data_IF_748942559960
#
_entry.id   IF_748942559960
#
_cell.length_a   1.000
_cell.length_b   1.000
_cell.length_c   1.000
_cell.angle_alpha   90.00
_cell.angle_beta   90.00
_cell.angle_gamma   90.00
#
_symmetry.space_group_name_H-M   'P 1'
#
loop_
_entity.id
_entity.type
_entity.pdbx_description
1 polymer ?
#
# COMPACT_ATOMS: atom_id res chain seq x y z
N UNK A 1 0.16 -6.36 -31.81
CA UNK A 1 0.03 -4.48 -31.91
C UNK A 1 -1.76 -4.56 -32.17
N UNK A 2 -2.33 -5.01 -30.68
CA UNK A 2 -3.94 -4.59 -31.10
C UNK A 2 -4.74 -3.09 -30.96
N UNK A 3 -3.50 -2.18 -30.63
CA UNK A 3 -3.83 -0.72 -30.26
C UNK A 3 -4.32 -0.52 -29.18
N UNK A 4 -3.99 -1.74 -27.88
CA UNK A 4 -3.78 -1.67 -26.42
C UNK A 4 -3.15 -0.62 -25.73
N UNK A 5 -3.87 -0.25 -24.86
CA UNK A 5 -3.10 1.85 -24.29
C UNK A 5 -2.26 0.81 -22.96
N UNK A 6 -2.84 -0.25 -22.52
CA UNK A 6 -1.95 -1.04 -21.15
C UNK A 6 -2.20 -2.55 -20.89
N UNK A 7 -1.43 -3.46 -20.33
CA UNK A 7 -1.56 -4.61 -20.20
C UNK A 7 -1.70 -4.86 -18.65
N UNK A 8 -2.51 -5.71 -18.42
CA UNK A 8 -2.31 -5.96 -17.06
C UNK A 8 -2.14 -7.44 -16.87
N UNK A 9 -1.18 -7.85 -16.24
CA UNK A 9 -0.39 -8.90 -15.74
C UNK A 9 -0.29 -9.78 -14.67
N UNK A 10 -0.86 -10.82 -14.30
CA UNK A 10 -0.46 -11.66 -12.95
C UNK A 10 1.30 -12.36 -12.77
N UNK A 11 1.62 -11.93 -12.08
CA UNK A 11 2.78 -12.35 -11.45
C UNK A 11 3.18 -12.75 -10.33
N UNK A 12 3.48 -14.42 -10.61
CA UNK A 12 3.56 -15.07 -9.05
C UNK A 12 5.25 -15.76 -8.75
N UNK A 13 5.49 -15.64 -7.77
CA UNK A 13 6.77 -16.28 -7.67
C UNK A 13 7.33 -17.87 -7.80
N UNK A 14 6.01 -18.48 -7.82
CA UNK A 14 5.92 -19.69 -8.27
C UNK A 14 4.30 -20.00 -8.42
N UNK A 15 4.21 -19.90 -10.03
CA UNK A 15 2.92 -19.89 -10.19
C UNK A 15 2.50 -21.47 -10.41
N UNK A 16 2.90 -22.47 -10.53
CA UNK A 16 2.94 -24.05 -10.02
C UNK A 16 2.47 -24.16 -8.45
N UNK A 17 2.54 -23.70 -7.76
CA UNK A 17 2.17 -23.44 -6.39
C UNK A 17 1.56 -22.13 -5.91
N UNK A 18 0.58 -21.28 -6.87
CA UNK A 18 -0.23 -20.16 -6.54
C UNK A 18 -1.34 -20.99 -6.17
N UNK A 19 -2.21 -20.17 -5.17
CA UNK A 19 -3.91 -20.64 -4.74
C UNK A 19 -4.39 -20.40 -5.33
N UNK A 20 -4.44 -19.49 -7.16
CA UNK A 20 -5.23 -19.43 -7.81
C UNK A 20 -4.80 -19.04 -9.06
N UNK A 21 -5.23 -18.66 -10.03
CA UNK A 21 -4.93 -18.67 -11.25
C UNK A 21 -3.68 -18.97 -11.41
N UNK A 22 -2.86 -19.78 -10.85
CA UNK A 22 -1.60 -20.38 -11.62
C UNK A 22 -1.13 -20.32 -13.04
N UNK A 23 -1.98 -21.29 -13.98
CA UNK A 23 -1.68 -21.17 -14.97
C UNK A 23 -1.41 -20.07 -15.95
N UNK A 24 -2.40 -19.01 -15.77
CA UNK A 24 -1.99 -17.39 -16.39
C UNK A 24 -0.88 -16.71 -15.54
N UNK A 25 -0.69 -17.00 -14.43
CA UNK A 25 0.50 -16.15 -13.86
C UNK A 25 1.46 -16.31 -14.51
N UNK A 26 2.49 -15.32 -14.41
CA UNK A 26 4.10 -15.51 -15.24
C UNK A 26 4.86 -15.56 -14.22
N UNK A 27 5.93 -16.90 -14.30
CA UNK A 27 7.22 -16.43 -13.55
C UNK A 27 7.76 -15.03 -13.72
N UNK A 28 8.61 -14.08 -12.57
CA UNK A 28 9.56 -12.98 -13.08
C UNK A 28 10.07 -13.17 -13.46
N UNK A 29 10.70 -14.05 -14.81
CA UNK A 29 11.54 -13.86 -15.58
C UNK A 29 11.03 -13.86 -16.89
N UNK A 30 9.42 -14.92 -16.48
CA UNK A 30 9.14 -14.12 -17.97
C UNK A 30 8.00 -12.72 -17.84
N UNK A 31 7.81 -12.32 -16.84
CA UNK A 31 7.92 -11.00 -17.02
C UNK A 31 8.72 -9.82 -17.23
N UNK A 32 10.07 -10.53 -17.08
CA UNK A 32 11.03 -9.40 -16.97
C UNK A 32 11.47 -9.43 -18.50
N UNK A 33 11.60 -10.56 -18.97
CA UNK A 33 10.97 -10.16 -20.20
C UNK A 33 9.85 -10.10 -21.45
N UNK A 34 9.17 -10.05 -20.96
CA UNK A 34 8.13 -9.46 -21.67
C UNK A 34 8.04 -7.86 -21.63
N UNK A 35 8.47 -7.48 -20.21
CA UNK A 35 9.12 -6.24 -19.98
C UNK A 35 9.96 -5.07 -20.71
N UNK A 36 10.90 -5.87 -21.09
CA UNK A 36 11.99 -5.60 -22.58
C UNK A 36 11.03 -5.72 -23.56
N UNK A 37 10.48 -6.82 -23.83
CA UNK A 37 9.92 -7.11 -25.13
C UNK A 37 9.07 -5.44 -25.97
N UNK A 38 8.46 -5.55 -24.50
CA UNK A 38 7.22 -4.20 -24.61
C UNK A 38 8.14 -2.76 -24.83
N UNK A 39 9.11 -2.71 -24.14
CA UNK A 39 9.76 -1.42 -24.36
C UNK A 39 10.44 -0.95 -25.78
N UNK A 40 11.01 -2.23 -25.90
CA UNK A 40 11.06 -2.33 -27.69
C UNK A 40 10.00 -2.06 -28.90
N UNK A 41 9.03 -2.43 -28.21
CA UNK A 41 7.85 -2.97 -28.93
C UNK A 41 7.01 -1.12 -29.40
N UNK A 42 7.06 -0.29 -28.07
CA UNK A 42 6.22 0.94 -27.75
C UNK A 42 7.11 1.97 -28.66
N UNK A 43 8.68 1.99 -28.28
CA UNK A 43 9.23 3.09 -29.47
C UNK A 43 8.95 3.07 -30.96
N UNK A 44 8.38 2.07 -31.28
CA UNK A 44 7.99 1.43 -32.73
C UNK A 44 6.67 1.64 -32.99
N UNK A 45 5.95 1.68 -32.12
CA UNK A 45 4.25 2.03 -31.90
C UNK A 45 3.97 3.53 -31.86
N UNK A 46 4.99 4.40 -31.50
CA UNK A 46 5.33 5.89 -31.41
C UNK A 46 4.24 6.00 -29.65
N UNK A 47 4.42 4.73 -29.10
CA UNK A 47 3.87 4.80 -27.58
C UNK A 47 5.47 4.76 -26.40
N UNK A 48 4.93 5.74 -25.16
CA UNK A 48 5.59 5.29 -24.35
C UNK A 48 5.36 4.18 -22.95
N UNK A 49 6.19 3.81 -22.54
CA UNK A 49 6.07 2.76 -21.27
C UNK A 49 6.55 3.94 -19.69
N UNK A 50 5.20 3.96 -19.90
CA UNK A 50 5.34 4.33 -18.39
C UNK A 50 5.75 3.24 -17.22
N UNK A 51 7.31 3.63 -16.55
CA UNK A 51 7.73 2.86 -15.42
C UNK A 51 7.40 3.36 -14.24
N UNK A 52 7.18 1.89 -13.89
CA UNK A 52 7.10 2.95 -12.21
C UNK A 52 8.09 3.69 -11.56
N UNK A 53 7.66 5.05 -11.28
CA UNK A 53 8.53 5.73 -10.74
C UNK A 53 9.12 5.17 -9.16
N UNK A 54 10.22 4.88 -9.54
CA UNK A 54 11.09 4.72 -7.65
C UNK A 54 10.90 5.48 -7.26
N UNK A 55 9.93 6.07 -6.56
CA UNK A 55 9.65 7.12 -5.75
C UNK A 55 11.11 7.58 -4.63
N UNK A 56 12.23 7.16 -5.08
CA UNK A 56 13.08 8.24 -4.41
C UNK A 56 12.95 9.06 -3.80
N UNK A 57 12.70 9.02 -2.25
CA UNK A 57 12.33 9.93 -1.44
C UNK A 57 13.34 11.35 -2.01
N UNK A 58 12.50 12.51 -2.12
CA UNK A 58 12.49 13.90 -2.79
C UNK A 58 14.12 14.20 -2.88
N UNK A 59 14.03 14.43 -3.86
CA UNK A 59 16.09 14.67 -4.17
C UNK A 59 15.86 16.08 -3.67
N UNK A 60 16.48 16.22 -2.92
CA UNK A 60 17.03 17.64 -2.27
C UNK A 60 17.74 18.14 -3.62
N UNK A 61 17.13 18.84 -4.53
CA UNK A 61 17.98 19.97 -5.06
C UNK A 61 18.43 21.00 -4.26
N UNK A 62 18.91 21.73 -4.37
CA UNK A 62 19.58 23.21 -4.10
C UNK A 62 18.65 24.12 -4.30
N UNK A 63 17.58 24.72 -4.03
CA UNK A 63 16.36 25.34 -3.49
C UNK A 63 16.58 25.72 -2.41
N UNK A 64 16.69 26.74 -2.15
CA UNK A 64 16.35 27.81 -0.72
C UNK A 64 15.50 26.83 0.46
N UNK A 65 15.98 26.32 1.76
CA UNK A 65 16.00 25.64 2.88
C UNK A 65 14.33 27.04 3.01
N UNK A 66 13.16 27.16 2.24
CA UNK A 66 12.36 27.39 3.52
C UNK A 66 11.84 26.09 3.95
N UNK A 67 11.80 26.57 5.50
CA UNK A 67 11.67 25.12 6.90
C UNK A 67 10.08 24.64 6.29
N UNK A 68 10.04 24.30 5.54
CA UNK A 68 8.85 23.04 5.01
C UNK A 68 8.50 22.19 6.18
N UNK A 69 7.74 22.52 7.42
CA UNK A 69 7.27 21.39 8.15
C UNK A 69 7.37 20.34 7.55
N UNK A 70 7.64 18.97 8.38
CA UNK A 70 7.78 17.93 8.28
C UNK A 70 6.43 17.92 7.55
N UNK A 71 6.24 16.75 6.29
CA UNK A 71 4.73 16.56 6.07
C UNK A 71 4.08 16.26 6.74
N UNK A 72 2.50 15.82 6.90
CA UNK A 72 1.84 15.64 8.09
C UNK A 72 1.41 14.75 7.19
N UNK A 73 1.06 13.39 7.23
CA UNK A 73 0.86 12.07 6.80
C UNK A 73 -0.85 11.97 7.40
N UNK A 74 -2.26 11.54 6.70
CA UNK A 74 -3.09 11.07 7.59
C UNK A 74 -3.61 10.04 7.43
N UNK A 75 -3.71 8.72 8.48
CA UNK A 75 -4.12 7.30 8.31
C UNK A 75 -5.25 7.21 9.04
N UNK A 76 -6.14 5.88 8.77
CA UNK A 76 -7.23 5.53 9.80
C UNK A 76 -6.66 4.54 10.52
N UNK A 77 -7.28 4.58 11.63
CA UNK A 77 -7.32 3.70 12.83
C UNK A 77 -6.35 5.04 13.80
N UNK A 78 -5.97 4.43 15.08
CA UNK A 78 -5.12 5.29 16.19
C UNK A 78 -3.49 4.36 16.04
N UNK A 79 -3.10 5.79 16.78
CA UNK A 79 -1.62 5.25 16.68
C UNK A 79 -1.45 3.99 17.36
N UNK A 80 -0.32 3.42 16.57
CA UNK A 80 0.42 1.96 16.62
C UNK A 80 -0.26 1.02 15.67
N UNK A 81 -1.26 1.80 14.88
CA UNK A 81 -1.68 0.87 13.87
C UNK A 81 -0.91 0.70 12.57
N UNK A 82 -1.24 -0.53 11.74
CA UNK A 82 0.00 -0.90 10.62
C UNK A 82 -0.15 0.01 9.51
N UNK A 83 -1.03 0.85 9.83
CA UNK A 83 -0.74 2.20 8.62
C UNK A 83 -0.18 3.40 8.96
N UNK A 84 0.11 3.58 10.53
CA UNK A 84 1.40 3.99 10.85
C UNK A 84 2.47 3.68 10.53
N UNK A 85 2.45 2.23 10.75
CA UNK A 85 3.98 1.43 10.64
C UNK A 85 4.47 1.88 9.03
N UNK A 86 3.35 1.63 7.94
CA UNK A 86 3.69 1.65 6.46
C UNK A 86 4.18 3.53 6.75
N UNK A 87 4.11 4.18 7.14
CA UNK A 87 4.28 5.61 7.31
C UNK A 87 5.59 5.74 7.79
N UNK A 88 6.21 5.06 8.84
CA UNK A 88 7.24 5.37 9.28
C UNK A 88 8.18 4.52 8.41
N UNK A 89 7.81 3.70 7.23
CA UNK A 89 9.00 3.19 6.66
C UNK A 89 9.03 3.68 5.44
N UNK A 90 7.87 4.39 4.70
CA UNK A 90 7.80 5.77 3.55
C UNK A 90 8.62 7.10 3.56
N UNK A 91 8.55 7.43 4.70
CA UNK A 91 8.75 8.80 5.47
C UNK A 91 9.56 8.75 6.44
N UNK A 92 10.39 9.93 6.98
CA UNK A 92 11.23 10.00 7.94
C UNK A 92 10.69 9.73 8.92
N UNK A 93 11.39 9.29 10.00
CA UNK A 93 10.83 9.12 11.64
C UNK A 93 10.17 10.66 12.31
N UNK A 94 10.43 11.61 12.16
CA UNK A 94 10.02 12.52 12.45
C UNK A 94 8.53 13.18 12.31
N UNK A 95 8.32 12.28 10.89
CA UNK A 95 6.71 12.19 10.01
C UNK A 95 5.89 12.68 10.91
N UNK A 96 4.97 13.80 10.59
CA UNK A 96 3.71 14.11 11.49
C UNK A 96 2.51 13.16 10.96
N UNK A 97 2.13 12.51 12.11
CA UNK A 97 1.23 11.91 11.36
C UNK A 97 -0.43 12.47 12.28
N UNK A 98 -1.30 12.00 11.31
CA UNK A 98 -2.93 12.42 11.38
C UNK A 98 -3.89 11.05 11.56
N UNK A 99 -3.89 10.75 13.12
CA UNK A 99 -5.25 9.66 12.85
C UNK A 99 -6.34 10.39 12.96
N UNK A 100 -7.41 9.73 11.97
CA UNK A 100 -8.25 9.45 11.16
C UNK A 100 -9.52 8.44 11.33
N UNK A 101 -10.96 8.91 12.30
CA UNK A 101 -11.10 7.27 12.70
C UNK A 101 -12.23 6.91 11.54
N UNK A 102 -12.11 7.41 10.15
CA UNK A 102 -12.40 6.39 8.98
C UNK A 102 -11.63 6.75 8.12
N UNK A 103 -12.07 6.08 7.10
CA UNK A 103 -11.58 6.07 5.75
C UNK A 103 -11.91 7.87 5.09
N UNK A 104 -12.82 7.53 4.80
CA UNK A 104 -13.83 8.97 4.76
C UNK A 104 -12.87 10.28 5.19
N UNK A 105 -12.84 10.10 6.59
CA UNK A 105 -12.23 11.56 6.91
C UNK A 105 -10.73 11.68 6.64
N UNK A 106 -10.01 10.50 6.41
CA UNK A 106 -8.63 10.63 6.16
C UNK A 106 -8.78 11.28 4.27
N UNK A 107 -9.34 11.02 3.37
CA UNK A 107 -9.39 11.89 2.24
C UNK A 107 -9.63 13.10 2.67
N UNK A 108 -10.72 13.33 2.61
CA UNK A 108 -11.18 14.61 3.78
C UNK A 108 -10.09 15.44 4.07
N UNK A 109 -9.03 14.83 4.99
CA UNK A 109 -7.89 15.11 5.57
C UNK A 109 -6.94 15.76 4.45
N UNK A 110 -6.94 15.04 3.50
CA UNK A 110 -5.80 15.37 2.28
C UNK A 110 -6.51 16.23 1.62
N UNK A 111 -7.91 16.17 0.69
CA UNK A 111 -8.30 17.03 0.34
C UNK A 111 -8.27 18.66 0.88
N UNK A 112 -8.75 19.14 2.26
CA UNK A 112 -8.82 19.76 3.15
C UNK A 112 -7.31 20.69 3.41
N UNK A 113 -6.06 19.93 3.42
CA UNK A 113 -5.18 20.46 3.21
C UNK A 113 -4.57 19.61 4.88
N UNK A 114 -5.39 19.57 5.43
CA UNK A 114 -5.14 19.13 6.95
C UNK A 114 -3.95 18.06 6.65
N UNK A 115 -3.45 17.20 5.51
CA UNK A 115 -2.44 16.29 5.62
C UNK A 115 -2.07 16.30 3.60
N UNK A 116 -0.82 16.50 3.76
CA UNK A 116 -0.03 16.39 2.62
C UNK A 116 -0.19 15.05 1.73
N UNK A 117 -0.38 13.83 2.62
CA UNK A 117 -0.59 12.82 1.89
C UNK A 117 -1.40 12.15 2.81
N UNK A 118 -1.71 11.17 2.23
CA UNK A 118 -2.96 9.70 3.05
C UNK A 118 -1.94 8.48 3.10
N UNK A 119 -1.89 7.54 3.82
CA UNK A 119 -1.95 6.29 3.80
C UNK A 119 -3.07 5.67 3.72
N UNK A 120 -3.66 4.98 2.76
CA UNK A 120 -4.74 3.88 3.26
C UNK A 120 -3.88 2.66 2.73
N UNK A 121 -4.84 1.57 3.14
CA UNK A 121 -4.66 -0.07 2.64
C UNK A 121 -5.35 -0.33 1.93
N UNK A 122 -4.98 -0.73 0.72
CA UNK A 122 -6.03 -1.11 -0.70
C UNK A 122 -6.02 -2.68 -0.38
N UNK A 123 -5.00 -3.23 -0.25
CA UNK A 123 -5.22 -5.15 -0.11
C UNK A 123 -4.67 -6.02 0.99
N UNK A 124 -4.81 -6.84 1.32
CA UNK A 124 -4.41 -7.80 2.74
C UNK A 124 -4.77 -8.86 1.82
N UNK A 125 -3.25 -9.50 1.84
CA UNK A 125 -3.51 -11.13 1.73
C UNK A 125 -4.19 -12.06 2.02
N UNK A 126 -5.02 -12.15 3.27
CA UNK A 126 -5.76 -12.54 3.67
C UNK A 126 -7.85 -12.21 3.54
N UNK A 127 -7.46 -10.95 3.82
CA UNK A 127 -8.70 -10.26 3.66
C UNK A 127 -9.30 -9.82 2.40
N UNK A 128 -8.44 -9.74 0.94
CA UNK A 128 -8.76 -9.15 -0.32
C UNK A 128 -8.59 -7.57 -0.47
N UNK A 129 -8.88 -7.30 -1.11
CA UNK A 129 -9.51 -5.54 -1.74
C UNK A 129 -10.23 -5.09 -0.90
N UNK A 130 -9.98 -4.16 -0.54
CA UNK A 130 -10.32 -2.98 0.70
C UNK A 130 -11.45 -1.97 -0.23
N UNK A 131 -12.03 -2.74 -0.94
CA UNK A 131 -13.00 -1.88 -2.07
C UNK A 131 -13.34 -0.39 -1.47
N UNK A 132 -13.60 0.24 -0.48
CA UNK A 132 -14.25 1.40 0.51
C UNK A 132 -12.78 2.46 0.08
N UNK A 133 -11.62 2.04 -0.02
CA UNK A 133 -10.19 2.67 -0.37
C UNK A 133 -10.30 3.37 -2.05
N UNK A 134 -10.63 1.81 -2.72
CA UNK A 134 -10.62 2.16 -3.84
C UNK A 134 -12.00 2.82 -4.87
N UNK A 135 -13.18 2.98 -4.17
CA UNK A 135 -14.24 3.38 -3.93
C UNK A 135 -13.69 5.15 -3.95
N UNK A 136 -13.04 5.73 -2.69
CA UNK A 136 -12.78 6.99 -2.51
C UNK A 136 -11.52 7.23 -3.45
N UNK A 137 -10.72 6.67 -3.63
CA UNK A 137 -9.98 6.94 -4.80
C UNK A 137 -10.54 7.23 -6.30
N UNK A 138 -11.62 6.59 -6.32
CA UNK A 138 -12.53 6.94 -8.06
C UNK A 138 -13.28 8.48 -7.68
N UNK A 139 -14.16 8.69 -6.28
CA UNK A 139 -14.80 9.59 -5.91
C UNK A 139 -13.67 11.09 -6.26
N UNK A 140 -12.24 10.95 -5.76
CA UNK A 140 -11.46 11.99 -5.08
C UNK A 140 -10.48 12.38 -6.33
N UNK A 141 -11.08 13.02 -8.07
CA UNK A 141 -10.12 13.08 -9.08
C UNK A 141 -8.72 13.91 -8.77
N UNK A 142 -8.72 14.70 -7.94
CA UNK A 142 -7.66 15.85 -7.21
C UNK A 142 -6.73 14.87 -6.51
N UNK A 143 -7.20 13.90 -5.75
CA UNK A 143 -5.93 13.08 -5.29
C UNK A 143 -5.22 11.87 -6.29
N UNK A 144 -3.63 12.01 -6.24
CA UNK A 144 -2.92 10.83 -7.03
C UNK A 144 -2.45 10.12 -5.87
N UNK A 145 -2.64 9.07 -6.47
CA UNK A 145 -1.15 7.80 -5.68
C UNK A 145 0.19 8.05 -6.06
N UNK A 146 0.93 8.40 -5.27
CA UNK A 146 2.08 8.76 -5.53
C UNK A 146 3.56 7.89 -5.22
N UNK A 147 2.26 6.91 -4.38
CA UNK A 147 3.37 5.54 -4.40
C UNK A 147 2.64 4.58 -3.22
N UNK A 148 3.56 3.17 -2.92
CA UNK A 148 3.03 1.98 -2.45
C UNK A 148 4.06 1.36 -1.81
N UNK A 149 3.56 1.14 -0.31
CA UNK A 149 4.32 0.54 0.81
C UNK A 149 3.58 -1.32 1.45
N UNK A 150 4.34 -2.00 0.86
CA UNK A 150 3.96 -3.62 1.46
C UNK A 150 4.24 -3.72 3.54
N UNK A 151 3.85 -3.95 4.00
CA UNK A 151 3.75 -3.91 5.16
C UNK A 151 3.46 -5.90 5.56
N UNK A 152 4.30 -6.43 6.14
CA UNK A 152 4.10 -7.70 6.80
C UNK A 152 3.27 -7.75 8.45
N UNK A 153 2.06 -8.46 8.36
CA UNK A 153 1.44 -7.92 9.43
C UNK A 153 2.01 -9.64 10.43
N UNK A 154 1.74 -9.00 11.33
CA UNK A 154 2.42 -9.80 12.58
C UNK A 154 1.35 -10.09 13.67
N UNK A 155 0.28 -10.88 14.06
CA UNK A 155 -0.54 -10.85 15.05
C UNK A 155 0.02 -11.52 16.44
N UNK A 156 0.14 -10.84 17.32
CA UNK A 156 0.31 -11.06 18.36
C UNK A 156 -0.05 -10.92 19.58
N UNK A 157 0.03 -12.09 20.68
CA UNK A 157 -0.97 -12.18 22.09
C UNK A 157 -0.23 -11.38 23.23
N UNK A 158 -0.91 -10.37 23.21
CA UNK A 158 -0.60 -9.35 24.40
C UNK A 158 -1.32 -9.47 25.54
N UNK A 159 -0.63 -10.11 26.59
CA UNK A 159 -1.75 -10.11 28.35
C UNK A 159 -0.38 -9.66 29.23
N UNK A 160 -0.97 -9.92 30.51
CA UNK A 160 -0.17 -8.72 31.63
C UNK A 160 1.20 -9.35 31.83
N UNK A 161 1.89 -9.14 31.94
CA UNK A 161 3.43 -9.47 32.79
C UNK A 161 2.97 -11.28 33.36
N UNK A 162 3.45 -12.24 33.56
CA UNK A 162 2.98 -13.39 33.75
C UNK A 162 2.09 -14.11 33.27
N UNK A 163 1.46 -13.47 32.77
CA UNK A 163 0.45 -14.59 32.00
C UNK A 163 0.86 -15.65 30.77
N UNK A 164 0.32 -17.03 31.45
CA UNK A 164 0.36 -18.28 30.71
C UNK A 164 -0.43 -18.30 29.75
N UNK A 165 0.11 -18.69 28.58
CA UNK A 165 -0.96 -19.42 27.29
C UNK A 165 -2.26 -20.35 28.07
N UNK A 166 -1.68 -21.03 28.89
CA UNK A 166 -3.12 -22.04 29.11
C UNK A 166 -3.72 -22.15 30.20
N UNK A 167 -3.30 -20.23 30.85
CA UNK A 167 -4.32 -19.62 31.61
C UNK A 167 -5.56 -18.60 30.85
N UNK A 168 -5.24 -18.27 29.73
CA UNK A 168 -5.72 -17.30 28.96
C UNK A 168 -7.06 -18.32 28.37
N UNK A 169 -8.46 -17.84 29.29
CA UNK A 169 -9.48 -17.88 28.90
C UNK A 169 -10.69 -17.12 27.37
N UNK A 170 -9.81 -16.38 27.35
CA UNK A 170 -10.76 -14.81 27.05
C UNK A 170 -9.71 -14.34 26.14
N UNK A 171 -9.89 -13.87 24.58
CA UNK A 171 -9.06 -12.96 23.64
C UNK A 171 -10.20 -11.99 23.00
N UNK A 172 -9.69 -10.83 23.16
CA UNK A 172 -10.16 -9.43 22.65
C UNK A 172 -9.60 -8.70 21.56
N UNK A 173 -10.41 -8.63 20.37
CA UNK A 173 -9.54 -8.04 19.02
C UNK A 173 -10.92 -7.13 18.56
N UNK A 174 -10.41 -6.68 17.11
CA UNK A 174 -11.07 -5.90 16.00
C UNK A 174 -11.70 -7.49 15.79
N UNK A 175 -12.99 -7.83 14.90
CA UNK A 175 -13.38 -8.86 14.43
C UNK A 175 -12.63 -9.27 13.07
N UNK A 176 -12.05 -8.57 12.37
CA UNK A 176 -10.93 -8.88 11.46
C UNK A 176 -9.87 -9.14 11.72
N UNK A 177 -9.25 -9.11 13.00
CA UNK A 177 -8.20 -9.87 13.46
C UNK A 177 -7.98 -11.21 14.09
N UNK A 178 -9.54 -11.41 14.89
CA UNK A 178 -9.96 -12.69 15.11
C UNK A 178 -10.43 -13.55 13.97
N UNK A 179 -10.92 -13.32 12.84
CA UNK A 179 -11.13 -13.79 11.76
C UNK A 179 -10.14 -14.23 11.01
N UNK A 180 -8.37 -13.22 11.29
CA UNK A 180 -7.28 -14.00 10.88
C UNK A 180 -6.50 -14.72 11.12
N UNK A 181 -6.54 -15.32 12.68
CA UNK A 181 -6.72 -16.33 13.75
C UNK A 181 -7.39 -17.59 13.65
N UNK A 182 -8.19 -17.86 12.44
CA UNK A 182 -8.83 -19.02 12.74
C UNK A 182 -8.03 -20.38 12.18
N UNK A 183 -6.96 -20.77 12.29
CA UNK A 183 -6.63 -22.41 12.58
C UNK A 183 -5.95 -22.24 13.42
#
# INVERSE_FOLDING_TARGET
ASGASGLMVEVHTDPDKAFSDGPQSLYPSQFEKLMRDLDALSGVLGKSMERPVKVEGPKTGETEKKKISSPVVAFQGERGAYSEMAIRRAFEEDTEVLPCPSFTELFNAVREGRALYGMVPIENTLGGTISENLDQLERNDEIEVVGEQQIRIVHNLIGLEGTKLETITHIYSHPQGLAQCTR
#
